data_IF_838403187930
#
_entry.id   IF_838403187930
#
_cell.length_a   1.000
_cell.length_b   1.000
_cell.length_c   1.000
_cell.angle_alpha   90.00
_cell.angle_beta   90.00
_cell.angle_gamma   90.00
#
_symmetry.space_group_name_H-M   'P 1'
#
loop_
_entity.id
_entity.type
_entity.pdbx_description
1 polymer ?
#
# COMPACT_ATOMS: atom_id res chain seq x y z
N UNK A 1 22.30 16.79 -21.08
CA UNK A 1 21.40 15.10 -21.81
C UNK A 1 21.82 14.53 -19.79
N UNK A 2 21.02 14.39 -18.61
CA UNK A 2 21.30 13.31 -17.91
C UNK A 2 21.09 12.01 -17.60
N UNK A 3 21.47 11.08 -17.25
CA UNK A 3 21.33 9.76 -17.27
C UNK A 3 20.58 9.27 -15.58
N UNK A 4 19.31 8.70 -15.73
CA UNK A 4 18.68 8.54 -14.48
C UNK A 4 19.09 6.87 -14.17
N UNK A 5 19.13 6.33 -13.50
CA UNK A 5 19.55 4.92 -12.89
C UNK A 5 18.43 4.70 -11.54
N UNK A 6 17.18 3.65 -11.85
CA UNK A 6 17.00 2.75 -11.19
C UNK A 6 17.84 1.87 -10.20
N UNK A 7 18.13 1.78 -9.30
CA UNK A 7 19.45 1.01 -8.60
C UNK A 7 19.04 0.22 -7.21
N UNK A 8 19.27 -0.84 -7.49
CA UNK A 8 18.95 -1.86 -6.09
C UNK A 8 19.92 -2.41 -5.62
N UNK A 9 20.07 -3.24 -4.66
CA UNK A 9 20.90 -4.44 -4.43
C UNK A 9 20.53 -4.89 -2.71
N UNK A 10 20.18 -6.64 -2.98
CA UNK A 10 20.11 -6.69 -1.57
C UNK A 10 19.91 -8.29 -1.83
N UNK A 11 20.24 -9.40 -0.51
CA UNK A 11 19.75 -10.49 -0.64
C UNK A 11 19.03 -11.41 0.30
N UNK A 12 17.89 -12.06 0.04
CA UNK A 12 17.36 -12.81 0.52
C UNK A 12 17.45 -14.13 0.13
N UNK A 13 17.21 -14.64 1.80
CA UNK A 13 17.53 -16.11 2.28
C UNK A 13 16.24 -16.99 1.61
N UNK A 14 16.32 -17.90 1.04
CA UNK A 14 14.54 -18.79 0.82
C UNK A 14 15.21 -19.79 0.58
N UNK A 15 14.48 -21.27 0.43
CA UNK A 15 14.58 -22.25 0.98
C UNK A 15 15.19 -22.63 -1.02
N UNK A 16 15.94 -23.86 -1.22
CA UNK A 16 16.61 -24.27 -2.48
C UNK A 16 15.35 -24.54 -3.35
N UNK A 17 14.48 -24.95 -3.34
CA UNK A 17 13.01 -25.08 -4.08
C UNK A 17 12.66 -23.97 -4.75
N UNK A 18 12.61 -22.65 -4.01
CA UNK A 18 12.46 -21.40 -4.34
C UNK A 18 13.17 -20.11 -5.41
N UNK A 19 14.66 -20.88 -4.35
CA UNK A 19 16.01 -20.23 -5.18
C UNK A 19 15.65 -20.82 -6.43
N UNK A 20 15.42 -22.08 -6.90
CA UNK A 20 15.23 -22.92 -8.32
C UNK A 20 14.01 -22.02 -9.19
N UNK A 21 13.12 -21.55 -8.55
CA UNK A 21 12.60 -20.89 -9.13
C UNK A 21 12.56 -19.71 -9.51
N UNK A 22 13.25 -18.87 -9.18
CA UNK A 22 14.00 -17.78 -9.31
C UNK A 22 15.13 -17.99 -10.78
N UNK A 23 16.04 -18.78 -10.65
CA UNK A 23 16.16 -19.25 -11.85
C UNK A 23 15.82 -19.85 -12.82
N UNK A 24 14.64 -20.35 -13.00
CA UNK A 24 13.78 -20.84 -13.69
C UNK A 24 13.13 -19.68 -14.57
N UNK A 25 12.53 -18.75 -13.59
CA UNK A 25 12.22 -17.57 -13.87
C UNK A 25 13.05 -16.44 -15.33
N UNK A 26 14.38 -16.12 -14.51
CA UNK A 26 15.38 -16.06 -15.00
C UNK A 26 15.54 -16.64 -16.45
N UNK A 27 15.98 -17.79 -16.69
CA UNK A 27 16.07 -18.68 -18.01
C UNK A 27 14.88 -18.26 -18.89
N UNK A 28 13.88 -18.08 -18.35
CA UNK A 28 12.47 -18.17 -19.05
C UNK A 28 12.65 -16.43 -19.49
N UNK A 29 12.72 -15.88 -19.03
CA UNK A 29 12.35 -14.29 -19.33
C UNK A 29 13.84 -13.87 -20.18
N UNK A 30 15.10 -14.33 -19.90
CA UNK A 30 15.93 -14.67 -21.10
C UNK A 30 16.15 -14.91 -22.21
N UNK A 31 14.96 -16.04 -22.60
CA UNK A 31 14.80 -17.06 -23.81
C UNK A 31 13.48 -16.26 -24.28
N UNK A 32 12.38 -15.81 -23.55
CA UNK A 32 11.40 -14.80 -24.20
C UNK A 32 12.07 -13.04 -24.82
N UNK A 33 13.41 -12.98 -24.59
CA UNK A 33 14.10 -11.78 -25.04
C UNK A 33 15.26 -12.08 -25.69
N UNK A 34 14.90 -13.01 -26.67
CA UNK A 34 15.77 -13.69 -27.50
C UNK A 34 17.42 -13.02 -27.05
N UNK A 35 17.52 -13.01 -26.09
CA UNK A 35 18.75 -13.22 -25.45
C UNK A 35 19.79 -14.30 -24.74
N UNK A 36 19.01 -15.94 -25.31
CA UNK A 36 18.97 -17.35 -24.81
C UNK A 36 18.72 -18.15 -25.85
N UNK A 37 18.92 -19.44 -25.73
CA UNK A 37 18.59 -20.94 -26.66
C UNK A 37 17.24 -20.63 -25.78
N UNK A 38 16.19 -20.85 -27.55
CA UNK A 38 15.00 -20.99 -26.97
C UNK A 38 14.58 -22.03 -25.64
N UNK A 39 13.81 -21.88 -24.82
CA UNK A 39 13.14 -22.83 -23.71
C UNK A 39 11.95 -22.95 -23.95
N UNK A 40 11.60 -24.43 -24.39
CA UNK A 40 10.59 -24.97 -23.83
C UNK A 40 9.87 -24.70 -22.98
N UNK A 41 8.59 -24.28 -22.51
CA UNK A 41 7.75 -24.07 -21.45
C UNK A 41 7.72 -25.37 -20.53
N UNK A 42 7.69 -26.28 -21.41
CA UNK A 42 7.58 -28.17 -20.90
C UNK A 42 8.81 -28.08 -19.75
N UNK A 43 9.93 -27.84 -20.39
CA UNK A 43 11.48 -28.28 -19.89
C UNK A 43 11.57 -27.49 -18.04
N UNK A 44 10.67 -26.28 -18.14
CA UNK A 44 10.64 -25.36 -16.86
C UNK A 44 10.22 -26.36 -15.60
N UNK A 45 9.67 -27.53 -15.80
CA UNK A 45 8.37 -28.17 -15.28
C UNK A 45 7.37 -28.20 -14.92
N UNK A 46 7.16 -29.32 -13.75
CA UNK A 46 5.82 -29.23 -13.44
C UNK A 46 5.14 -27.80 -11.99
N UNK A 47 6.34 -27.76 -11.73
CA UNK A 47 6.23 -26.15 -10.34
C UNK A 47 5.76 -25.04 -11.31
N UNK A 48 7.35 -24.73 -12.06
CA UNK A 48 7.14 -23.62 -12.68
C UNK A 48 5.54 -23.41 -13.06
N UNK A 49 5.41 -24.48 -14.25
CA UNK A 49 3.76 -24.41 -14.67
C UNK A 49 2.73 -24.17 -13.63
N UNK A 50 2.71 -24.87 -12.02
CA UNK A 50 1.76 -24.56 -11.54
C UNK A 50 1.60 -23.18 -10.70
N UNK A 51 2.78 -22.45 -10.70
CA UNK A 51 2.74 -20.85 -10.37
C UNK A 51 2.87 -20.08 -11.59
N UNK A 52 2.72 -20.44 -12.92
CA UNK A 52 2.67 -19.68 -13.93
C UNK A 52 1.77 -20.55 -14.95
N UNK A 53 0.88 -20.88 -14.79
CA UNK A 53 0.27 -21.84 -16.20
C UNK A 53 -0.27 -20.72 -17.16
N UNK A 54 -0.53 -21.90 -18.15
CA UNK A 54 -0.86 -21.41 -19.64
C UNK A 54 -1.85 -20.44 -19.17
N UNK A 55 -2.05 -19.06 -20.26
CA UNK A 55 -2.87 -17.96 -19.96
C UNK A 55 -3.45 -17.64 -21.28
N UNK A 56 -4.71 -17.78 -22.37
CA UNK A 56 -5.00 -16.93 -23.33
C UNK A 56 -4.53 -17.58 -24.33
N UNK A 57 -4.12 -18.79 -24.23
CA UNK A 57 -3.52 -19.73 -25.74
C UNK A 57 -1.88 -19.17 -25.60
N UNK A 58 -1.22 -18.97 -24.72
CA UNK A 58 0.31 -18.43 -24.41
C UNK A 58 0.68 -19.37 -23.64
N UNK A 59 1.83 -20.35 -23.52
CA UNK A 59 2.23 -21.46 -22.37
C UNK A 59 2.54 -20.01 -21.76
N UNK A 60 3.76 -18.67 -22.14
CA UNK A 60 3.95 -17.91 -20.97
C UNK A 60 2.87 -17.01 -20.53
N UNK A 61 1.54 -16.85 -20.91
CA UNK A 61 0.45 -15.96 -20.45
C UNK A 61 0.92 -15.15 -19.26
N UNK A 62 0.43 -16.57 -18.21
CA UNK A 62 0.67 -15.94 -16.69
C UNK A 62 1.62 -15.46 -16.04
N UNK A 63 3.24 -15.77 -16.81
CA UNK A 63 4.51 -15.52 -16.34
C UNK A 63 4.44 -14.07 -16.94
N UNK A 64 4.07 -13.42 -18.08
CA UNK A 64 4.28 -12.58 -18.77
C UNK A 64 3.73 -11.56 -18.07
N UNK A 65 2.30 -11.66 -16.92
CA UNK A 65 1.96 -10.74 -16.32
C UNK A 65 2.38 -10.16 -15.65
N UNK A 66 3.58 -10.69 -14.77
CA UNK A 66 4.86 -10.38 -13.59
C UNK A 66 5.26 -9.07 -14.49
N UNK A 67 5.65 -8.60 -15.87
CA UNK A 67 5.95 -7.59 -16.57
C UNK A 67 4.66 -6.27 -17.13
N UNK A 68 5.27 -5.22 -17.21
CA UNK A 68 4.87 -4.44 -17.53
C UNK A 68 4.66 -4.25 -19.10
N UNK A 69 6.05 -4.31 -19.61
CA UNK A 69 5.74 -4.96 -21.39
C UNK A 69 6.12 -6.37 -21.77
N UNK A 70 4.52 -6.92 -21.90
CA UNK A 70 4.95 -8.04 -22.64
C UNK A 70 5.79 -8.80 -23.64
N UNK A 71 6.10 -7.85 -24.28
CA UNK A 71 6.89 -8.39 -25.20
C UNK A 71 8.85 -7.94 -24.78
N UNK A 72 8.92 -7.53 -23.72
CA UNK A 72 10.31 -7.46 -23.47
C UNK A 72 10.14 -7.47 -22.23
N UNK A 73 9.71 -9.16 -21.81
CA UNK A 73 9.93 -9.51 -20.18
C UNK A 73 11.65 -9.30 -19.16
N UNK A 74 11.52 -8.34 -18.43
CA UNK A 74 13.28 -8.29 -18.08
C UNK A 74 12.82 -7.98 -16.45
N UNK A 75 13.64 -8.53 -15.84
CA UNK A 75 13.34 -8.17 -14.26
C UNK A 75 14.77 -7.31 -14.08
N UNK A 76 15.03 -6.69 -14.97
CA UNK A 76 16.25 -5.47 -14.85
C UNK A 76 17.22 -5.33 -14.28
N UNK A 77 17.97 -6.62 -13.64
CA UNK A 77 18.54 -6.95 -12.77
C UNK A 77 19.48 -7.94 -13.20
N UNK A 78 20.74 -8.49 -12.10
CA UNK A 78 21.28 -9.36 -12.47
C UNK A 78 20.96 -9.94 -11.05
N UNK A 79 20.73 -11.51 -11.12
CA UNK A 79 20.42 -12.61 -10.18
C UNK A 79 21.33 -13.11 -10.19
N UNK A 80 21.85 -13.84 -8.74
CA UNK A 80 22.43 -14.60 -8.34
C UNK A 80 22.68 -15.46 -7.18
N UNK A 81 22.95 -16.54 -7.25
CA UNK A 81 22.02 -17.55 -6.39
C UNK A 81 23.40 -18.44 -5.75
N UNK A 82 23.43 -18.73 -4.35
CA UNK A 82 24.49 -18.97 -3.49
C UNK A 82 24.08 -20.37 -3.38
N UNK A 83 25.13 -21.11 -3.13
CA UNK A 83 25.14 -22.68 -2.94
C UNK A 83 24.21 -22.73 -1.70
N UNK A 84 23.33 -23.91 -1.63
CA UNK A 84 22.95 -24.00 -0.04
C UNK A 84 23.42 -24.38 0.98
N UNK A 85 23.01 -23.96 2.06
CA UNK A 85 23.69 -24.24 3.19
C UNK A 85 23.12 -25.29 4.15
N UNK A 86 23.51 -25.78 5.29
CA UNK A 86 23.36 -26.57 5.91
C UNK A 86 21.77 -27.11 6.13
N UNK A 87 21.19 -26.07 6.35
CA UNK A 87 19.68 -25.84 6.51
C UNK A 87 18.84 -25.90 5.05
N UNK A 88 19.48 -26.09 4.01
CA UNK A 88 18.69 -26.29 2.58
C UNK A 88 18.39 -24.48 1.94
N UNK A 89 18.72 -23.70 2.42
CA UNK A 89 18.77 -22.56 2.11
C UNK A 89 19.61 -22.13 1.19
N UNK A 90 19.60 -21.22 -0.07
CA UNK A 90 20.19 -20.53 -0.34
C UNK A 90 19.93 -19.09 -0.47
N UNK A 91 21.01 -18.46 -0.38
CA UNK A 91 21.25 -16.70 -0.44
C UNK A 91 20.74 -16.24 -1.97
N UNK A 92 20.26 -15.59 -2.44
CA UNK A 92 20.03 -15.06 -3.71
C UNK A 92 20.12 -13.63 -3.26
N UNK A 93 20.62 -13.21 -4.39
CA UNK A 93 21.19 -11.28 -4.72
C UNK A 93 20.67 -10.99 -5.84
N UNK A 94 20.68 -9.97 -5.97
CA UNK A 94 19.09 -9.23 -6.60
C UNK A 94 20.41 -7.81 -6.69
N UNK A 95 20.81 -7.15 -8.06
CA UNK A 95 21.29 -6.13 -8.04
C UNK A 95 21.39 -5.55 -9.07
N UNK A 96 21.16 -3.88 -9.60
CA UNK A 96 21.02 -3.80 -10.98
C UNK A 96 21.42 -1.97 -11.07
N UNK A 97 21.17 -1.43 -12.24
CA UNK A 97 21.11 -0.18 -12.34
C UNK A 97 20.09 -0.10 -13.46
N UNK A 98 18.94 -0.58 -13.30
CA UNK A 98 17.72 -0.22 -14.14
C UNK A 98 16.37 -0.72 -13.53
N UNK A 99 16.33 -1.14 -12.21
CA UNK A 99 16.15 -2.55 -11.45
C UNK A 99 14.57 -2.76 -11.72
N UNK A 100 14.43 -3.92 -11.88
CA UNK A 100 12.59 -4.11 -12.11
C UNK A 100 11.83 -4.34 -10.94
N UNK A 101 11.83 -3.07 -9.96
CA UNK A 101 11.04 -2.93 -8.59
C UNK A 101 9.73 -3.90 -8.82
N UNK A 102 9.19 -3.26 -9.88
CA UNK A 102 7.57 -4.32 -9.80
C UNK A 102 8.08 -5.65 -9.96
N UNK A 103 8.38 -6.37 -11.25
CA UNK A 103 8.69 -7.25 -11.72
C UNK A 103 9.35 -8.12 -10.63
N UNK A 104 9.94 -8.39 -10.13
CA UNK A 104 11.18 -8.99 -9.15
C UNK A 104 9.93 -8.60 -8.07
N UNK A 105 9.18 -8.01 -7.39
CA UNK A 105 8.50 -7.89 -6.05
C UNK A 105 7.67 -9.10 -6.48
N UNK A 106 6.50 -8.78 -7.65
CA UNK A 106 5.60 -9.83 -8.08
C UNK A 106 6.35 -11.81 -8.56
N UNK A 107 8.03 -11.59 -9.29
CA UNK A 107 8.16 -13.08 -8.50
C UNK A 107 8.55 -12.97 -7.20
N UNK A 108 9.24 -12.43 -6.45
CA UNK A 108 9.51 -13.02 -4.95
C UNK A 108 7.92 -13.62 -4.57
N UNK A 109 6.75 -12.59 -4.68
CA UNK A 109 5.91 -12.78 -4.29
C UNK A 109 4.86 -13.95 -4.59
N UNK A 110 4.92 -14.46 -6.13
CA UNK A 110 4.63 -15.90 -6.72
C UNK A 110 5.24 -17.04 -6.28
N UNK A 111 6.66 -17.19 -6.36
CA UNK A 111 7.82 -17.98 -6.13
C UNK A 111 8.48 -18.63 -5.16
N UNK A 112 8.51 -17.57 -4.48
CA UNK A 112 9.52 -17.24 -2.85
C UNK A 112 8.49 -17.38 -2.04
N UNK A 113 8.13 -18.11 -1.68
CA UNK A 113 7.04 -18.00 -0.12
C UNK A 113 7.88 -18.21 0.96
N UNK A 114 8.70 -18.81 0.89
CA UNK A 114 9.86 -18.99 2.25
C UNK A 114 10.92 -17.86 2.21
N UNK A 115 10.81 -16.86 1.92
CA UNK A 115 11.11 -15.40 1.69
C UNK A 115 10.39 -14.19 2.79
N UNK A 116 9.72 -14.96 2.84
CA UNK A 116 7.97 -14.08 3.08
C UNK A 116 8.28 -14.51 4.83
N UNK A 117 8.37 -13.40 5.31
CA UNK A 117 7.84 -11.72 4.93
C UNK A 117 9.41 -11.07 4.61
N UNK A 118 9.27 -10.78 3.42
CA UNK A 118 10.82 -9.70 3.22
C UNK A 118 10.41 -8.26 2.46
N UNK A 119 11.52 -7.49 2.49
CA UNK A 119 11.44 -6.05 1.92
C UNK A 119 12.81 -5.58 1.29
N UNK A 120 12.84 -5.10 0.37
CA UNK A 120 13.76 -4.02 -0.45
C UNK A 120 13.67 -2.96 -0.24
N UNK A 121 15.02 -2.01 -0.60
CA UNK A 121 14.72 -0.39 -1.10
C UNK A 121 15.71 -0.57 -2.43
N UNK A 122 15.11 0.67 -2.63
CA UNK A 122 15.33 1.17 -4.21
C UNK A 122 16.06 2.72 -4.28
N UNK A 123 16.94 2.87 -5.08
CA UNK A 123 17.23 4.33 -5.35
C UNK A 123 16.68 4.82 -6.75
N UNK A 124 16.61 5.80 -6.66
CA UNK A 124 16.63 6.96 -8.22
C UNK A 124 17.76 7.75 -7.69
N UNK A 125 19.03 7.52 -8.73
CA UNK A 125 19.94 8.08 -8.89
C UNK A 125 20.02 9.13 -10.12
N UNK A 126 20.35 10.18 -10.01
CA UNK A 126 21.37 10.54 -11.47
C UNK A 126 22.55 10.99 -11.58
N UNK A 127 23.04 11.40 -12.80
CA UNK A 127 24.58 11.47 -12.78
C UNK A 127 24.65 12.74 -12.80
N UNK A 128 23.53 13.79 -12.80
CA UNK A 128 23.98 15.34 -12.48
C UNK A 128 23.03 15.99 -10.83
N UNK A 129 23.32 16.57 -10.16
CA UNK A 129 22.31 17.02 -9.27
C UNK A 129 21.43 17.86 -9.51
N UNK A 130 20.45 17.47 -9.81
CA UNK A 130 18.95 18.41 -10.31
C UNK A 130 17.98 18.40 -9.24
N UNK A 131 17.24 19.41 -8.87
CA UNK A 131 16.41 19.58 -7.92
C UNK A 131 15.15 17.75 -8.20
N UNK A 132 15.07 17.75 -7.33
CA UNK A 132 13.39 16.59 -7.42
C UNK A 132 14.39 14.93 -8.27
N UNK A 133 15.40 14.85 -8.64
CA UNK A 133 15.83 13.79 -9.26
C UNK A 133 16.31 12.73 -8.32
N UNK A 134 16.84 12.98 -7.26
CA UNK A 134 17.17 11.95 -6.07
C UNK A 134 15.55 11.07 -5.75
N UNK A 135 15.91 10.30 -4.91
CA UNK A 135 14.85 9.44 -4.27
C UNK A 135 15.17 8.21 -4.40
N UNK A 136 13.80 7.62 -4.13
CA UNK A 136 14.02 5.84 -3.84
C UNK A 136 12.37 5.34 -3.43
N UNK A 137 12.80 4.30 -2.52
CA UNK A 137 11.56 3.69 -1.88
C UNK A 137 11.63 2.21 -1.11
N UNK A 138 10.95 1.59 -1.42
CA UNK A 138 10.61 0.31 -0.55
C UNK A 138 9.49 -0.61 -1.40
N UNK A 139 9.83 -1.69 -1.49
CA UNK A 139 8.76 -3.24 -1.76
C UNK A 139 8.62 -3.57 -0.42
N UNK A 140 7.53 -3.92 0.14
CA UNK A 140 7.40 -4.70 1.67
C UNK A 140 6.10 -6.17 0.67
N UNK A 141 7.38 -7.14 0.91
CA UNK A 141 6.12 -8.14 0.34
C UNK A 141 5.69 -9.17 1.86
N UNK A 142 4.39 -9.41 1.49
CA UNK A 142 3.64 -10.42 2.68
C UNK A 142 2.51 -11.41 2.17
N UNK A 143 2.31 -12.35 2.80
CA UNK A 143 1.53 -13.34 2.79
C UNK A 143 -0.17 -12.52 1.64
N UNK A 144 -0.13 -11.51 2.16
CA UNK A 144 -1.22 -10.69 1.97
C UNK A 144 -1.42 -9.52 0.56
N UNK A 145 0.19 -9.30 0.10
CA UNK A 145 0.34 -8.78 -1.04
C UNK A 145 1.47 -8.21 -1.05
N UNK A 146 1.82 -7.36 -1.90
CA UNK A 146 2.96 -6.39 -2.12
C UNK A 146 2.73 -4.85 -1.73
N UNK A 147 3.26 -4.52 -1.15
CA UNK A 147 2.86 -2.81 -1.37
C UNK A 147 4.45 -2.35 -1.54
N UNK A 148 4.26 -1.53 -2.49
CA UNK A 148 5.45 -0.68 -2.92
C UNK A 148 5.23 1.07 -3.02
N UNK A 149 6.92 1.82 -1.82
CA UNK A 149 6.25 2.70 -1.60
C UNK A 149 7.52 3.72 -1.85
N UNK A 150 7.12 4.78 -2.71
CA UNK A 150 8.40 5.87 -2.96
C UNK A 150 8.36 7.24 -1.76
N UNK A 151 9.64 7.30 -1.64
CA UNK A 151 10.16 8.68 -0.76
C UNK A 151 9.35 9.66 -1.47
N UNK A 152 9.10 10.28 -2.09
CA UNK A 152 7.88 11.00 -2.51
C UNK A 152 6.47 11.24 -1.82
N UNK A 153 5.62 9.99 -2.42
CA UNK A 153 4.90 9.51 -1.54
C UNK A 153 4.63 9.80 -0.02
N UNK A 154 6.13 8.98 0.44
CA UNK A 154 5.67 9.01 1.80
C UNK A 154 6.02 10.47 2.82
N UNK A 155 6.80 11.06 1.74
CA UNK A 155 7.22 12.58 2.25
C UNK A 155 5.70 13.53 2.18
N UNK A 156 4.87 13.36 1.14
CA UNK A 156 3.32 13.64 0.74
C UNK A 156 2.60 13.49 1.96
N UNK A 157 2.71 12.00 1.91
CA UNK A 157 1.54 11.73 3.40
C UNK A 157 2.00 12.11 4.78
N UNK A 158 3.34 12.53 4.97
CA UNK A 158 3.56 13.23 6.01
C UNK A 158 3.77 14.57 6.03
N UNK A 159 3.92 15.31 5.03
CA UNK A 159 3.15 16.82 4.45
C UNK A 159 1.63 16.36 4.98
N UNK A 160 0.99 16.24 4.10
CA UNK A 160 -0.51 16.07 4.86
C UNK A 160 -0.58 16.15 5.74
N UNK A 161 -0.11 14.88 7.02
CA UNK A 161 -0.33 14.65 8.00
C UNK A 161 -0.07 15.99 8.99
N UNK A 162 1.20 16.71 8.41
CA UNK A 162 1.87 17.77 9.46
C UNK A 162 0.91 18.68 9.13
N UNK A 163 0.17 19.01 7.87
CA UNK A 163 -0.65 19.69 7.83
C UNK A 163 -2.52 19.85 8.42
N UNK A 164 -2.82 18.79 8.42
CA UNK A 164 -3.55 18.78 9.61
C UNK A 164 -3.46 19.21 10.82
N UNK A 165 -4.57 20.50 11.29
CA UNK A 165 -4.88 21.29 12.38
C UNK A 165 -5.88 20.55 13.26
N UNK A 166 -5.26 20.98 14.90
CA UNK A 166 -6.53 20.25 15.47
C UNK A 166 -7.65 20.83 15.62
N UNK A 167 -8.43 20.04 16.14
CA UNK A 167 -9.92 19.62 15.88
C UNK A 167 -9.92 21.41 16.37
N UNK A 168 -11.14 22.12 15.79
CA UNK A 168 -11.39 23.50 15.59
C UNK A 168 -12.93 22.91 15.97
N UNK A 169 -13.84 23.18 17.07
CA UNK A 169 -15.57 23.18 17.14
C UNK A 169 -16.27 24.30 15.64
N UNK A 170 -15.74 25.77 15.66
CA UNK A 170 -15.98 26.12 15.01
C UNK A 170 -16.12 25.87 13.44
N UNK A 171 -15.06 24.90 12.96
CA UNK A 171 -15.33 24.27 11.65
C UNK A 171 -16.42 23.20 11.56
N UNK A 172 -17.09 22.69 12.53
CA UNK A 172 -18.52 21.67 12.80
C UNK A 172 -19.17 22.43 11.96
N UNK A 173 -20.27 22.21 11.43
CA UNK A 173 -21.66 22.36 10.54
C UNK A 173 -22.75 21.05 11.07
N UNK A 174 -23.48 22.04 11.88
CA UNK A 174 -25.00 20.82 12.63
C UNK A 174 -25.95 21.61 11.18
N UNK A 175 -26.34 20.55 10.62
CA UNK A 175 -27.87 21.03 9.78
C UNK A 175 -28.58 19.80 10.54
N UNK A 176 -29.87 20.06 11.18
CA UNK A 176 -31.35 19.23 11.65
C UNK A 176 -31.87 19.34 10.45
N UNK A 177 -31.95 17.86 10.26
CA UNK A 177 -33.20 17.73 9.35
C UNK A 177 -34.33 17.07 9.97
N UNK A 178 -35.55 18.27 10.03
CA UNK A 178 -36.99 16.81 10.35
C UNK A 178 -37.52 16.74 9.65
N UNK A 179 -37.83 15.39 9.49
CA UNK A 179 -38.67 14.70 8.75
C UNK A 179 -40.12 14.50 9.23
N UNK A 180 -40.63 14.13 11.20
CA UNK A 180 -41.69 14.36 11.20
C UNK A 180 -41.43 14.33 13.16
N UNK A 181 -42.46 14.28 13.60
CA UNK A 181 -42.68 14.40 14.77
C UNK A 181 -41.86 13.20 16.10
N UNK A 182 -41.48 12.18 15.50
CA UNK A 182 -41.07 10.99 15.79
C UNK A 182 -39.73 10.78 15.57
N UNK A 183 -39.47 11.35 14.21
CA UNK A 183 -37.99 11.12 13.37
C UNK A 183 -36.88 12.33 12.51
N UNK A 184 -35.76 12.55 13.17
CA UNK A 184 -34.95 13.62 12.86
C UNK A 184 -33.33 13.33 12.51
N UNK A 185 -32.59 13.57 11.53
CA UNK A 185 -31.58 13.56 11.21
C UNK A 185 -31.29 14.82 11.45
N UNK A 186 -29.52 14.37 11.96
CA UNK A 186 -29.03 15.30 11.46
C UNK A 186 -27.19 14.81 11.07
N UNK A 187 -27.11 15.95 9.75
CA UNK A 187 -25.96 15.93 8.54
C UNK A 187 -25.20 16.65 9.62
N UNK A 188 -23.89 16.26 10.12
CA UNK A 188 -22.64 16.38 10.59
C UNK A 188 -21.27 16.61 9.47
N UNK A 189 -21.02 18.36 9.22
CA UNK A 189 -20.15 17.98 8.40
C UNK A 189 -18.61 18.94 9.05
N UNK A 190 -17.64 18.28 9.04
CA UNK A 190 -16.49 19.00 9.40
C UNK A 190 -15.46 19.84 8.14
N UNK A 191 -15.00 21.31 8.60
CA UNK A 191 -14.40 22.03 7.44
C UNK A 191 -15.35 21.77 6.38
N UNK A 192 -16.17 21.97 5.86
CA UNK A 192 -16.64 21.53 4.65
C UNK A 192 -17.26 20.57 4.31
N UNK A 193 -16.64 19.53 5.11
CA UNK A 193 -16.18 17.95 3.99
C UNK A 193 -17.88 17.19 5.17
N UNK A 194 -18.19 16.76 4.06
CA UNK A 194 -19.51 15.68 4.80
C UNK A 194 -18.88 14.86 6.17
N UNK A 195 -19.22 14.44 7.56
CA UNK A 195 -19.01 13.56 8.21
C UNK A 195 -19.67 11.99 7.60
N UNK A 196 -21.33 12.28 8.05
CA UNK A 196 -22.37 11.49 7.75
C UNK A 196 -23.46 12.01 8.57
N UNK A 197 -24.69 11.69 7.63
CA UNK A 197 -25.78 11.68 8.22
C UNK A 197 -26.42 10.94 9.61
N UNK A 198 -26.83 11.52 10.63
CA UNK A 198 -26.99 10.58 11.71
C UNK A 198 -28.66 10.44 12.43
N UNK A 199 -29.31 9.74 12.73
CA UNK A 199 -30.71 9.45 13.49
C UNK A 199 -30.42 10.65 14.62
N UNK A 200 -31.15 11.16 14.68
CA UNK A 200 -31.23 12.26 15.99
C UNK A 200 -32.44 11.44 16.92
N UNK A 201 -32.47 11.86 18.59
CA UNK A 201 -33.18 11.74 19.61
C UNK A 201 -34.08 13.01 19.08
N UNK A 202 -35.02 12.89 19.17
CA UNK A 202 -36.32 13.60 19.55
C UNK A 202 -37.37 13.48 20.63
N UNK A 203 -37.16 14.56 21.55
CA UNK A 203 -37.99 14.18 22.70
C UNK A 203 -38.93 15.77 23.01
N UNK A 204 -40.01 15.66 23.32
CA UNK A 204 -40.45 16.70 23.62
C UNK A 204 -40.68 17.01 24.61
N UNK A 205 -40.09 18.34 25.13
CA UNK A 205 -39.75 19.36 25.90
C UNK A 205 -40.68 20.49 25.52
N UNK A 206 -42.06 20.14 26.98
CA UNK A 206 -42.71 21.47 27.43
C UNK A 206 -44.29 21.21 25.86
N UNK A 207 -43.96 22.59 25.15
CA UNK A 207 -44.45 22.53 23.22
C UNK A 207 -43.76 21.57 22.61
N UNK A 208 -42.09 21.95 22.79
CA UNK A 208 -41.36 22.27 21.68
C UNK A 208 -40.61 20.48 21.69
N UNK A 209 -40.24 20.51 20.55
CA UNK A 209 -39.47 19.36 20.34
C UNK A 209 -37.85 18.97 20.09
N UNK A 210 -37.43 18.94 20.92
CA UNK A 210 -35.52 19.06 20.66
C UNK A 210 -34.76 17.64 20.97
N UNK A 211 -33.74 18.01 20.25
CA UNK A 211 -32.87 16.99 19.51
C UNK A 211 -31.83 16.52 20.66
N UNK A 212 -30.81 16.33 20.41
CA UNK A 212 -29.38 16.38 20.91
C UNK A 212 -28.96 17.48 21.01
N UNK A 213 -28.52 17.82 21.83
CA UNK A 213 -27.64 19.31 21.71
C UNK A 213 -26.48 19.51 20.89
N UNK A 214 -26.17 20.21 20.32
CA UNK A 214 -25.25 20.55 19.31
C UNK A 214 -23.89 20.02 19.85
N UNK A 215 -23.26 20.63 21.45
CA UNK A 215 -22.04 19.90 21.76
C UNK A 215 -21.93 18.30 22.01
N UNK A 216 -23.37 17.69 21.86
CA UNK A 216 -23.12 15.88 21.44
C UNK A 216 -22.15 15.77 20.00
N UNK A 217 -23.24 16.55 19.01
CA UNK A 217 -22.99 16.39 17.77
C UNK A 217 -21.78 16.74 17.49
N UNK A 218 -21.22 17.95 18.23
CA UNK A 218 -19.37 18.74 18.09
C UNK A 218 -18.82 17.08 18.74
N UNK A 219 -19.26 16.53 19.75
CA UNK A 219 -18.39 15.42 20.22
C UNK A 219 -18.13 14.46 19.13
N UNK A 220 -19.68 14.47 18.33
CA UNK A 220 -19.22 12.91 17.67
C UNK A 220 -18.45 13.77 16.51
N UNK A 221 -18.60 14.86 16.03
CA UNK A 221 -17.91 15.38 15.07
C UNK A 221 -16.26 15.20 15.16
N UNK A 222 -15.50 15.50 16.51
CA UNK A 222 -14.65 15.60 17.06
C UNK A 222 -14.05 13.69 16.58
N UNK A 223 -14.99 12.55 17.36
CA UNK A 223 -14.56 11.61 17.36
C UNK A 223 -14.06 11.08 15.97
N UNK A 224 -15.25 11.18 15.06
CA UNK A 224 -15.26 10.86 13.63
C UNK A 224 -13.84 11.97 12.61
N UNK A 225 -13.71 12.84 13.09
CA UNK A 225 -12.80 13.68 12.30
C UNK A 225 -11.11 13.10 12.78
N UNK A 226 -10.98 12.43 14.28
CA UNK A 226 -9.63 12.28 14.82
C UNK A 226 -10.02 10.39 13.86
N UNK A 227 -10.53 9.98 14.07
CA UNK A 227 -11.04 8.76 13.09
C UNK A 227 -10.31 8.67 11.75
N UNK A 228 -11.18 9.41 11.26
CA UNK A 228 -11.08 10.00 9.39
C UNK A 228 -9.57 10.48 9.15
N UNK A 229 -8.70 10.71 10.21
CA UNK A 229 -7.46 11.94 10.23
C UNK A 229 -7.90 13.38 9.13
N UNK A 230 -8.70 13.88 9.75
CA UNK A 230 -9.77 15.15 9.50
C UNK A 230 -9.00 16.56 9.92
N UNK A 231 -9.00 15.68 11.74
CA UNK A 231 -8.22 16.78 12.70
C UNK A 231 -7.16 15.75 13.00
N UNK A 232 -6.53 16.89 13.88
CA UNK A 232 -5.34 16.65 15.03
C UNK A 232 -6.18 15.97 16.67
N UNK A 233 -5.71 15.02 17.38
CA UNK A 233 -6.02 15.07 18.71
C UNK A 233 -6.05 16.34 19.56
N UNK A 234 -6.69 17.00 20.32
CA UNK A 234 -6.76 18.01 21.15
C UNK A 234 -5.92 17.74 22.26
N UNK A 235 -5.13 18.36 23.23
CA UNK A 235 -4.63 17.92 24.31
C UNK A 235 -5.61 17.26 25.51
N UNK A 236 -5.37 16.27 26.08
CA UNK A 236 -6.54 15.37 27.12
C UNK A 236 -7.12 16.41 27.85
N UNK A 237 -6.78 17.52 28.43
CA UNK A 237 -7.96 18.45 29.03
C UNK A 237 -8.89 18.64 28.08
N UNK A 238 -8.64 18.98 26.86
CA UNK A 238 -9.54 19.87 26.43
C UNK A 238 -10.39 18.72 25.53
N UNK A 239 -10.01 17.55 25.09
CA UNK A 239 -10.55 16.14 24.88
C UNK A 239 -11.54 15.58 25.62
N UNK A 240 -11.00 15.76 27.06
CA UNK A 240 -12.22 14.87 28.18
C UNK A 240 -13.40 16.10 28.30
N UNK A 241 -13.25 17.17 27.82
CA UNK A 241 -14.39 18.41 28.03
C UNK A 241 -15.37 18.32 26.78
N UNK A 242 -14.91 18.37 25.07
CA UNK A 242 -15.33 17.64 24.21
C UNK A 242 -16.21 16.17 24.65
N UNK A 243 -15.17 15.45 24.64
CA UNK A 243 -15.85 13.79 24.70
C UNK A 243 -17.05 13.81 25.99
N UNK A 244 -17.16 14.61 27.13
CA UNK A 244 -18.00 14.67 28.03
C UNK A 244 -19.30 14.14 27.43
N UNK A 245 -19.84 15.11 26.50
CA UNK A 245 -20.87 15.54 26.27
C UNK A 245 -21.21 14.26 25.33
N UNK A 246 -20.56 12.97 25.12
CA UNK A 246 -21.22 11.82 25.03
C UNK A 246 -21.46 10.76 25.80
N UNK A 247 -22.58 9.85 25.48
CA UNK A 247 -22.90 8.75 26.97
C UNK A 247 -21.92 8.35 26.84
N UNK A 248 -21.13 7.57 27.73
CA UNK A 248 -20.61 6.92 28.44
C UNK A 248 -21.02 5.69 28.45
N UNK A 249 -20.61 4.60 27.37
CA UNK A 249 -20.40 2.83 27.95
C UNK A 249 -20.84 2.73 28.70
N UNK A 250 -21.93 2.01 29.50
CA UNK A 250 -22.03 0.93 30.63
C UNK A 250 -21.30 0.00 30.71
#
# INVERSE_FOLDING_TARGET
>A
MANHYLTSSFVLEMSTEDAEMVRLAQRASEALSDLADEVSYADLGPRFAALFPPKDGDDFGSFLDLFDDRNFPSFDCDISIDTSNAEGCCAVSFNGSNFGVEQVAKLIFTACKSALPCAFSWAFTCDRLRPDEFGGGCAVITEAGINIDSTPAMVGRALAAAAILPFDPACVAIEHKRFSVTQGEVLVSYNGQRIEQYGDRITLIGKDWEGYPDAFWIAVAYREAIARSLAKRLPVPEEAAIMAHLPQKR
#
